data_IF_045669198290
#
_entry.id   IF_045669198290
#
_cell.length_a   1.000
_cell.length_b   1.000
_cell.length_c   1.000
_cell.angle_alpha   90.00
_cell.angle_beta   90.00
_cell.angle_gamma   90.00
#
_symmetry.space_group_name_H-M   'P 1'
#
loop_
_entity.id
_entity.type
_entity.pdbx_description
1 polymer ?
#
# COMPACT_ATOMS: atom_id res chain seq x y z
N UNK A 1 12.07 -14.55 -9.94
CA UNK A 1 12.20 -14.25 -8.76
C UNK A 1 11.64 -12.96 -8.50
N UNK A 2 11.55 -11.94 -9.08
CA UNK A 2 10.03 -10.69 -8.71
C UNK A 2 8.80 -10.98 -9.11
N UNK A 3 8.44 -11.68 -9.69
CA UNK A 3 7.05 -12.56 -9.26
C UNK A 3 6.80 -13.03 -8.12
N UNK A 4 7.26 -14.17 -7.64
CA UNK A 4 7.44 -14.66 -6.58
C UNK A 4 7.54 -13.75 -5.09
N UNK A 5 8.26 -12.82 -5.10
CA UNK A 5 7.95 -11.87 -4.23
C UNK A 5 6.97 -10.96 -4.26
N UNK A 6 6.11 -10.76 -5.29
CA UNK A 6 5.00 -10.20 -5.52
C UNK A 6 3.90 -11.07 -4.95
N UNK A 7 3.81 -12.35 -5.38
CA UNK A 7 2.88 -12.90 -5.31
C UNK A 7 2.63 -13.04 -3.19
N UNK A 8 4.16 -13.16 -2.78
CA UNK A 8 4.42 -13.34 -1.57
C UNK A 8 3.81 -12.20 -0.34
N UNK A 9 4.21 -11.08 -1.24
CA UNK A 9 3.97 -9.68 -0.83
C UNK A 9 2.16 -9.35 -0.94
N UNK A 10 1.56 -9.86 -1.82
CA UNK A 10 -0.47 -9.67 -2.03
C UNK A 10 -0.55 -10.62 -0.98
N UNK A 11 -0.24 -11.50 -0.40
CA UNK A 11 -0.67 -12.57 0.70
C UNK A 11 -0.30 -11.79 1.67
N UNK A 12 0.56 -11.55 2.40
CA UNK A 12 0.99 -10.85 3.79
C UNK A 12 0.22 -10.03 3.51
N UNK A 13 -0.07 -8.68 2.72
CA UNK A 13 -0.83 -7.61 2.50
C UNK A 13 -2.54 -8.01 3.01
N UNK A 14 -2.90 -8.90 2.24
CA UNK A 14 -4.79 -9.74 2.12
C UNK A 14 -4.60 -10.02 3.85
N UNK A 15 -3.15 -10.69 4.56
CA UNK A 15 -3.73 -11.24 6.31
C UNK A 15 -3.44 -9.65 6.91
N UNK A 16 -2.53 -9.23 6.67
CA UNK A 16 -2.51 -8.09 7.63
C UNK A 16 -3.50 -6.90 7.36
N UNK A 17 -4.17 -6.46 6.01
CA UNK A 17 -5.07 -5.88 5.80
C UNK A 17 -6.94 -6.18 6.49
N UNK A 18 -7.03 -8.15 6.41
CA UNK A 18 -7.90 -8.65 6.49
C UNK A 18 -8.19 -9.12 8.13
N UNK A 19 -6.82 -8.89 8.91
CA UNK A 19 -6.85 -9.02 10.25
C UNK A 19 -8.17 -8.42 11.06
N UNK A 20 -8.56 -8.97 12.05
CA UNK A 20 -10.00 -8.29 12.53
C UNK A 20 -9.62 -6.86 13.59
N UNK A 21 -8.20 -7.00 14.13
CA UNK A 21 -7.58 -5.76 14.60
C UNK A 21 -5.96 -5.99 14.65
N UNK A 22 -5.60 -4.71 14.02
CA UNK A 22 -4.38 -4.47 13.53
C UNK A 22 -3.71 -4.55 15.05
N UNK A 23 -4.12 -3.50 15.76
CA UNK A 23 -3.75 -3.53 17.13
C UNK A 23 -3.53 -4.44 17.82
N UNK A 24 -4.29 -5.72 17.99
CA UNK A 24 -3.76 -6.60 18.85
C UNK A 24 -3.00 -7.42 18.19
N UNK A 25 -3.37 -7.70 16.66
CA UNK A 25 -1.73 -8.33 16.28
C UNK A 25 -0.32 -7.91 17.21
N UNK A 26 -0.03 -6.45 16.39
CA UNK A 26 0.93 -5.64 17.01
C UNK A 26 1.02 -5.86 17.96
N UNK A 27 -0.02 -6.01 19.10
CA UNK A 27 0.28 -5.84 20.90
C UNK A 27 0.55 -7.67 21.06
N UNK A 28 -0.13 -8.04 21.03
CA UNK A 28 -0.11 -9.74 21.59
C UNK A 28 0.17 -10.75 19.99
N UNK A 29 0.32 -10.38 19.12
CA UNK A 29 0.54 -11.28 17.87
C UNK A 29 -0.86 -12.09 17.24
N UNK A 30 -1.91 -11.65 17.65
CA UNK A 30 -3.25 -12.54 17.74
C UNK A 30 -3.59 -11.85 16.45
N UNK A 31 -3.71 -12.92 15.58
CA UNK A 31 -4.16 -13.07 14.03
C UNK A 31 -5.81 -13.45 14.14
N UNK A 32 -6.59 -13.06 14.01
CA UNK A 32 -8.24 -13.36 13.77
C UNK A 32 -8.77 -12.75 12.22
N UNK A 33 -9.28 -13.85 12.34
CA UNK A 33 -10.75 -13.07 10.82
C UNK A 33 -11.59 -13.61 11.28
N UNK A 34 -12.81 -12.50 11.20
CA UNK A 34 -14.14 -12.64 11.59
C UNK A 34 -14.78 -12.00 10.49
N UNK A 35 -15.85 -13.02 9.67
CA UNK A 35 -16.58 -12.76 8.99
C UNK A 35 -17.70 -11.89 9.08
N UNK A 36 -18.47 -11.23 8.71
CA UNK A 36 -19.80 -10.37 8.50
C UNK A 36 -20.59 -10.42 7.50
N UNK A 37 -21.61 -10.97 7.08
CA UNK A 37 -22.57 -10.24 6.46
C UNK A 37 -23.60 -8.77 6.80
N UNK A 38 -23.32 -8.17 7.62
CA UNK A 38 -23.69 -7.38 7.86
C UNK A 38 -22.24 -5.90 7.88
N UNK A 39 -21.86 -5.42 6.96
CA UNK A 39 -20.70 -4.45 7.47
C UNK A 39 -21.26 -3.45 7.45
N UNK A 40 -20.67 -2.63 9.13
CA UNK A 40 -20.94 -0.94 9.22
C UNK A 40 -19.82 -0.37 8.55
N UNK A 41 -19.88 0.60 7.71
CA UNK A 41 -19.28 1.87 7.17
C UNK A 41 -19.63 3.02 7.50
N UNK A 42 -20.25 3.14 8.81
CA UNK A 42 -20.72 4.28 9.55
C UNK A 42 -19.30 5.34 9.69
N UNK A 43 -18.20 4.99 9.87
CA UNK A 43 -16.95 5.49 10.26
C UNK A 43 -16.35 5.63 8.66
N UNK A 44 -16.55 4.97 7.50
CA UNK A 44 -16.09 5.12 6.34
C UNK A 44 -15.08 6.58 6.23
N UNK A 45 -16.23 7.85 5.95
CA UNK A 45 -15.67 9.48 6.12
C UNK A 45 -15.10 9.76 7.36
N UNK A 46 -14.88 8.78 8.26
CA UNK A 46 -14.95 9.36 9.25
C UNK A 46 -13.10 10.12 9.28
N UNK A 47 -12.53 11.38 9.27
CA UNK A 47 -11.33 11.80 9.69
C UNK A 47 -10.68 11.89 10.91
N UNK A 48 -9.84 11.33 11.15
CA UNK A 48 -9.30 11.17 13.28
C UNK A 48 -8.37 12.70 12.82
N UNK A 49 -8.21 13.21 14.07
CA UNK A 49 -7.03 14.57 14.21
C UNK A 49 -5.82 13.40 14.58
N UNK A 50 -4.85 13.55 13.80
CA UNK A 50 -3.86 12.94 13.97
C UNK A 50 -3.13 13.41 15.14
N UNK A 51 -3.78 14.71 16.43
CA UNK A 51 -3.10 14.78 17.52
C UNK A 51 -3.52 14.28 18.52
N UNK A 52 -4.63 13.75 18.51
CA UNK A 52 -5.09 12.48 19.07
C UNK A 52 -4.55 10.98 19.12
N UNK A 53 -4.26 10.87 18.22
CA UNK A 53 -3.87 9.67 17.39
C UNK A 53 -2.91 8.52 18.25
N UNK A 54 -3.57 7.21 18.95
CA UNK A 54 -2.59 6.37 19.73
C UNK A 54 -1.23 6.05 18.80
N UNK A 55 -0.41 5.46 19.46
CA UNK A 55 0.72 5.19 18.81
C UNK A 55 0.44 3.32 18.34
N UNK A 56 -0.23 3.14 18.19
CA UNK A 56 -0.62 1.94 17.29
C UNK A 56 -1.79 2.63 16.18
N UNK A 57 -2.69 3.27 15.97
CA UNK A 57 -3.26 3.69 14.50
C UNK A 57 -1.94 4.27 13.91
N UNK A 58 -1.00 5.32 14.40
CA UNK A 58 -0.18 5.93 13.88
C UNK A 58 0.74 4.98 13.21
N UNK A 59 0.99 3.76 13.94
CA UNK A 59 2.10 2.48 13.45
C UNK A 59 1.13 1.84 12.37
N UNK A 60 -0.29 1.43 12.37
CA UNK A 60 -1.45 0.98 11.24
C UNK A 60 -0.99 1.85 10.20
N UNK A 61 -0.66 2.89 9.97
CA UNK A 61 -0.97 4.22 9.06
C UNK A 61 0.78 3.96 8.84
N UNK A 62 1.27 4.26 9.36
CA UNK A 62 2.86 4.08 8.41
C UNK A 62 2.86 2.63 7.60
N UNK A 63 2.29 1.70 8.58
CA UNK A 63 2.32 0.23 7.62
C UNK A 63 1.48 0.07 6.24
N UNK A 64 0.38 0.63 6.54
CA UNK A 64 -0.10 1.36 4.99
C UNK A 64 0.54 1.61 3.83
N UNK A 65 1.38 2.66 4.32
CA UNK A 65 1.89 4.02 3.33
C UNK A 65 3.32 2.85 2.85
N UNK A 66 4.07 2.35 3.89
CA UNK A 66 5.13 0.94 3.55
C UNK A 66 5.16 0.02 2.81
N UNK A 67 3.86 -0.61 3.05
CA UNK A 67 2.86 -1.57 2.48
C UNK A 67 2.35 -1.77 0.85
N UNK A 68 2.06 -0.37 0.69
CA UNK A 68 1.69 0.55 -0.96
C UNK A 68 2.84 0.69 -1.43
N UNK A 69 3.71 1.59 -0.80
CA UNK A 69 5.01 1.85 -1.38
C UNK A 69 5.86 0.74 -1.77
N UNK A 70 5.46 -0.34 -0.87
CA UNK A 70 6.63 -2.14 -1.99
C UNK A 70 5.77 -2.56 -2.59
N UNK A 71 4.34 -2.60 -2.49
CA UNK A 71 3.68 -3.03 -3.72
C UNK A 71 3.80 -1.96 -4.99
N UNK A 72 3.72 -1.07 -4.98
CA UNK A 72 4.12 -0.64 -5.96
C UNK A 72 5.57 -0.55 -6.69
N UNK A 73 6.79 -0.43 -6.16
CA UNK A 73 7.76 -1.29 -6.16
C UNK A 73 7.49 -2.80 -6.85
N UNK A 74 7.61 -3.67 -6.68
CA UNK A 74 6.71 -4.74 -6.57
C UNK A 74 6.35 -5.08 -8.24
N UNK A 75 5.15 -3.89 -8.39
CA UNK A 75 4.32 -4.39 -9.38
C UNK A 75 4.80 -3.73 -10.69
N UNK A 76 5.61 -2.49 -10.38
CA UNK A 76 6.41 -1.69 -11.49
C UNK A 76 7.39 -3.08 -12.06
N UNK A 77 7.98 -3.32 -11.06
CA UNK A 77 9.28 -4.96 -11.87
C UNK A 77 8.28 -5.68 -12.31
N UNK A 78 7.52 -6.13 -11.74
CA UNK A 78 6.11 -7.00 -12.64
C UNK A 78 6.15 -6.62 -14.27
N UNK A 79 5.10 -5.78 -13.96
CA UNK A 79 4.51 -4.96 -15.12
C UNK A 79 5.19 -4.33 -16.49
N UNK A 80 6.35 -3.87 -15.56
CA UNK A 80 7.43 -3.31 -16.41
C UNK A 80 6.49 -2.00 -16.96
N UNK A 81 5.52 -1.53 -16.69
CA UNK A 81 4.90 -0.21 -16.87
C UNK A 81 4.33 0.94 -15.62
N UNK A 82 4.43 1.76 -15.62
CA UNK A 82 4.24 3.14 -14.34
C UNK A 82 2.33 2.85 -14.09
N UNK A 83 2.32 3.19 -15.51
CA UNK A 83 0.88 2.66 -15.62
C UNK A 83 -0.03 1.43 -15.36
N UNK A 84 0.46 0.35 -15.96
CA UNK A 84 0.19 -0.69 -14.79
C UNK A 84 -0.02 -0.81 -13.35
N UNK A 85 1.25 -0.58 -12.96
CA UNK A 85 1.70 -0.59 -11.59
C UNK A 85 0.50 0.28 -10.65
N UNK A 86 0.34 1.69 -11.18
CA UNK A 86 -0.61 2.31 -10.61
C UNK A 86 -2.05 2.36 -10.85
N UNK A 87 -2.13 1.85 -12.06
CA UNK A 87 -3.87 1.21 -11.73
C UNK A 87 -3.90 -0.30 -11.09
N UNK A 88 -3.09 -0.72 -10.87
CA UNK A 88 -3.02 -2.10 -9.85
C UNK A 88 -3.11 -1.95 -8.64
N UNK A 89 -2.15 -1.07 -8.29
CA UNK A 89 -2.30 -0.61 -6.56
C UNK A 89 -3.56 0.75 -6.67
N UNK A 90 -4.11 1.10 -7.24
CA UNK A 90 -5.58 1.97 -6.68
C UNK A 90 -6.15 0.82 -6.66
N UNK A 91 -6.42 -0.08 -7.55
CA UNK A 91 -7.61 -0.82 -7.60
C UNK A 91 -7.49 -1.42 -6.50
N UNK A 92 -6.49 -2.05 -5.80
CA UNK A 92 -6.35 -2.35 -4.40
C UNK A 92 -6.42 -1.88 -3.26
N UNK A 93 -5.99 -0.68 -3.07
CA UNK A 93 -6.22 0.56 -2.40
C UNK A 93 -8.14 0.43 -2.59
N UNK A 94 -8.56 0.50 -2.87
CA UNK A 94 -9.72 0.91 -2.80
C UNK A 94 -10.32 -0.22 -2.87
N UNK A 95 -10.47 -1.77 -3.47
CA UNK A 95 -11.03 -2.92 -3.34
C UNK A 95 -10.86 -3.73 -1.46
N UNK A 96 -9.55 -3.34 -1.37
CA UNK A 96 -9.18 -3.78 0.31
C UNK A 96 -9.88 -2.69 1.56
N UNK A 97 -9.94 -2.23 1.02
CA UNK A 97 -10.60 -1.44 2.21
C UNK A 97 -12.30 -1.51 2.19
N UNK A 98 -12.98 -1.48 0.79
CA UNK A 98 -14.45 -1.52 0.70
C UNK A 98 -14.88 -2.90 1.13
N UNK A 99 -13.49 -4.15 0.95
CA UNK A 99 -13.94 -5.64 1.97
C UNK A 99 -13.44 -5.41 3.42
N UNK A 100 -13.37 -4.80 3.83
CA UNK A 100 -12.43 -4.94 5.23
C UNK A 100 -13.31 -4.73 6.13
N UNK A 101 -14.21 -4.12 6.51
CA UNK A 101 -15.77 -3.92 6.82
C UNK A 101 -16.29 -5.45 7.06
N UNK A 102 -16.46 -6.51 6.28
CA UNK A 102 -16.75 -7.50 6.17
C UNK A 102 -15.46 -8.53 7.09
N UNK A 103 -14.54 -8.09 7.59
CA UNK A 103 -13.72 -8.63 8.36
C UNK A 103 -14.07 -7.86 10.22
N UNK A 104 -14.86 -7.75 10.37
CA UNK A 104 -14.87 -6.58 11.38
C UNK A 104 -13.75 -5.39 11.58
N UNK A 105 -13.27 -5.04 10.54
CA UNK A 105 -12.27 -4.07 10.56
C UNK A 105 -13.33 -2.41 10.03
N UNK A 106 -12.74 -1.30 10.58
CA UNK A 106 -12.79 -0.43 10.11
C UNK A 106 -12.50 -0.05 8.57
N UNK A 107 -13.21 0.29 7.81
CA UNK A 107 -12.57 0.74 5.93
C UNK A 107 -12.77 2.08 6.26
N UNK A 108 -11.90 2.79 6.28
CA UNK A 108 -11.70 4.37 6.11
C UNK A 108 -10.98 4.55 4.88
N UNK A 109 -12.10 5.86 4.06
CA UNK A 109 -11.26 6.75 3.33
C UNK A 109 -9.91 7.41 3.64
N UNK A 110 -9.25 7.35 4.69
CA UNK A 110 -8.33 7.90 5.30
C UNK A 110 -6.51 6.79 4.84
N UNK A 111 -7.53 5.51 4.60
CA UNK A 111 -6.48 4.34 4.70
C UNK A 111 -6.29 4.23 3.17
N UNK A 112 -7.41 4.34 2.01
CA UNK A 112 -7.35 4.91 0.63
C UNK A 112 -6.06 5.96 0.60
N UNK A 113 -6.36 6.85 1.18
CA UNK A 113 -5.35 8.60 0.47
C UNK A 113 -4.29 8.02 1.10
N UNK A 114 -4.06 7.27 2.28
CA UNK A 114 -2.44 6.64 2.70
C UNK A 114 -2.23 5.67 1.92
N UNK A 115 -2.67 4.94 1.45
CA UNK A 115 -2.15 3.93 0.27
C UNK A 115 -1.74 4.45 -1.09
N UNK A 116 -2.48 5.52 -1.39
CA UNK A 116 -2.07 6.27 -2.86
C UNK A 116 -0.91 6.61 -2.67
N UNK A 117 -1.01 7.41 -0.90
CA UNK A 117 0.12 8.35 -1.12
C UNK A 117 1.27 7.63 -1.12
N UNK A 118 1.68 5.87 -0.42
CA UNK A 118 2.63 5.42 -0.23
C UNK A 118 3.49 5.09 -2.21
N UNK A 119 1.83 4.86 -2.78
CA UNK A 119 1.75 4.30 -3.88
C UNK A 119 2.21 5.49 -4.99
N UNK A 120 2.21 6.50 -4.69
CA UNK A 120 2.22 7.80 -5.26
C UNK A 120 3.93 8.02 -5.10
N UNK A 121 4.31 8.00 -3.78
CA UNK A 121 5.90 8.42 -3.26
C UNK A 121 6.81 7.69 -4.48
N UNK A 122 6.70 6.40 -4.30
CA UNK A 122 7.40 4.97 -4.91
C UNK A 122 7.25 5.98 -6.60
N UNK A 123 6.25 5.76 -7.22
CA UNK A 123 6.31 6.30 -8.61
C UNK A 123 7.04 7.64 -8.63
N UNK A 124 6.77 8.38 -8.01
CA UNK A 124 7.57 9.76 -8.25
C UNK A 124 9.15 9.36 -8.27
N UNK A 125 9.44 8.51 -7.45
CA UNK A 125 11.14 8.79 -7.08
C UNK A 125 11.78 7.99 -8.24
N UNK A 126 11.04 6.42 -8.82
CA UNK A 126 10.93 5.73 -9.77
C UNK A 126 11.28 6.92 -10.98
N UNK A 127 10.45 7.73 -11.32
CA UNK A 127 10.38 8.64 -12.75
C UNK A 127 11.34 9.31 -12.67
N UNK A 128 11.76 10.09 -11.09
CA UNK A 128 13.32 10.95 -10.71
C UNK A 128 14.52 10.37 -11.54
N UNK A 129 14.53 9.01 -10.98
CA UNK A 129 16.10 8.25 -10.94
C UNK A 129 15.45 7.44 -12.68
N UNK A 130 14.81 7.06 -13.51
CA UNK A 130 14.68 6.31 -14.58
C UNK A 130 15.33 7.25 -15.62
N UNK A 131 14.60 8.61 -15.54
CA UNK A 131 14.87 9.61 -16.64
C UNK A 131 16.31 10.16 -16.77
N UNK A 132 17.23 9.61 -16.10
CA UNK A 132 18.57 9.79 -15.85
C UNK A 132 19.00 8.97 -16.91
N UNK A 133 19.08 8.40 -17.83
CA UNK A 133 19.58 7.50 -18.73
C UNK A 133 21.01 8.53 -18.95
N UNK A 134 22.56 8.22 -19.05
CA UNK A 134 23.57 9.00 -19.34
C UNK A 134 23.16 9.29 -20.52
N UNK A 135 23.72 10.54 -21.14
CA UNK A 135 23.80 11.15 -22.16
C UNK A 135 25.30 10.63 -22.76
N UNK A 136 25.38 9.85 -23.30
CA UNK A 136 26.31 9.41 -24.14
C UNK A 136 27.19 10.95 -24.87
N UNK A 137 27.95 11.33 -24.40
CA UNK A 137 28.72 12.31 -25.06
C UNK A 137 29.47 10.98 -26.12
N UNK A 138 29.27 11.69 -27.49
CA UNK A 138 30.01 11.49 -28.06
C UNK A 138 32.00 11.26 -27.80
N UNK A 139 32.84 10.01 -28.07
CA UNK A 139 33.96 10.35 -28.13
C UNK A 139 34.47 11.52 -29.11
N UNK A 140 35.10 12.46 -28.73
CA UNK A 140 36.18 13.01 -29.65
C UNK A 140 36.93 12.61 -30.18
N UNK A 141 36.96 12.08 -31.41
CA UNK A 141 38.11 11.73 -31.90
C UNK A 141 39.11 12.16 -32.30
N UNK A 142 40.53 12.89 -31.47
CA UNK A 142 41.50 13.34 -31.18
C UNK A 142 42.67 12.72 -32.49
N UNK A 143 42.45 13.66 -33.87
CA UNK A 143 43.98 13.44 -34.66
C UNK A 143 44.85 13.63 -34.45
#
# INVERSE_FOLDING_TARGET
>A
MALWLFITWIILLAILLFTQSASDFLRHGHLQFAFTNAPQFSGFFHMYSFVDASFYFSIQKLGHFIAFFILAFLSTTVFRTIVGALFFCFFLAFSTELIQPFFNRDGRLLDILINVSGTMSYLFLYALFHKRKPINLPEVQSS
#
